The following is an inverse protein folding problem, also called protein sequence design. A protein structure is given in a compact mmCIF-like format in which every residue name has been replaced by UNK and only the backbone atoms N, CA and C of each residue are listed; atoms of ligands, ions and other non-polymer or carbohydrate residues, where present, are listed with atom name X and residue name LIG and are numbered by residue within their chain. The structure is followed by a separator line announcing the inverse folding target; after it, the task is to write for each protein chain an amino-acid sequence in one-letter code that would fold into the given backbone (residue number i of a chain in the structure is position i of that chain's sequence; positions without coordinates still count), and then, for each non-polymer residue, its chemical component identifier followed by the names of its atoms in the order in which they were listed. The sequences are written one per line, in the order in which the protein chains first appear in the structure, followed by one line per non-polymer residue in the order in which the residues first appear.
data_IF_491187351347
#
_entry.id   IF_491187351347
#
_cell.length_a   1.000
_cell.length_b   1.000
_cell.length_c   1.000
_cell.angle_alpha   90.00
_cell.angle_beta   90.00
_cell.angle_gamma   90.00
#
_symmetry.space_group_name_H-M   'P 1'
#
loop_
_entity.id
_entity.type
_entity.pdbx_description
1 polymer ?
#
# COMPACT_ATOMS: atom_id res chain seq x y z
N UNK A 1 -32.49 8.40 1.47
CA UNK A 1 -32.45 7.79 -0.12
C UNK A 1 -30.80 8.00 -0.60
N UNK A 2 -30.42 9.30 -1.02
CA UNK A 2 -29.10 9.34 -1.90
C UNK A 2 -28.18 9.13 -0.94
N UNK A 3 -27.81 10.04 0.19
CA UNK A 3 -26.60 9.87 0.53
C UNK A 3 -26.95 8.51 2.03
N UNK A 4 -27.74 7.17 1.72
CA UNK A 4 -27.95 6.40 2.62
C UNK A 4 -27.15 5.27 1.74
N UNK A 5 -26.75 5.80 0.40
CA UNK A 5 -26.66 4.58 -0.93
C UNK A 5 -25.49 5.43 -1.43
N UNK A 6 -25.17 6.22 -2.20
CA UNK A 6 -23.87 6.66 -2.66
C UNK A 6 -23.13 7.28 -2.08
N UNK A 7 -23.13 8.10 -1.00
CA UNK A 7 -21.83 8.70 -0.26
C UNK A 7 -21.42 7.30 0.23
N UNK A 8 -21.25 6.13 0.79
CA UNK A 8 -20.84 4.77 0.81
C UNK A 8 -19.76 4.17 -0.72
N UNK A 9 -20.80 4.58 -1.80
CA UNK A 9 -20.20 4.04 -2.72
C UNK A 9 -19.22 5.32 -2.84
N UNK A 10 -19.22 5.83 -2.91
CA UNK A 10 -18.30 7.36 -3.62
C UNK A 10 -17.13 6.87 -2.56
N UNK A 11 -17.14 7.00 -1.54
CA UNK A 11 -15.87 7.46 -0.61
C UNK A 11 -15.44 5.94 -0.63
N UNK A 12 -16.34 4.14 -0.92
CA UNK A 12 -15.40 3.52 -0.70
C UNK A 12 -14.99 3.43 -2.38
N UNK A 13 -14.75 4.09 -3.51
CA UNK A 13 -14.49 4.33 -4.85
C UNK A 13 -13.24 4.83 -4.58
N UNK A 14 -13.48 5.90 -3.88
CA UNK A 14 -12.45 7.01 -3.54
C UNK A 14 -10.96 6.62 -2.66
N UNK A 15 -11.46 5.82 -2.20
CA UNK A 15 -10.66 4.74 -1.00
C UNK A 15 -9.96 3.45 -1.78
N UNK A 16 -10.48 3.04 -2.75
CA UNK A 16 -9.69 1.68 -3.56
C UNK A 16 -8.83 2.80 -4.72
N UNK A 17 -9.58 3.43 -5.27
CA UNK A 17 -8.76 4.32 -6.18
C UNK A 17 -7.86 4.83 -5.76
N UNK A 18 -7.76 5.43 -4.73
CA UNK A 18 -6.36 6.00 -4.02
C UNK A 18 -5.63 5.59 -3.41
N UNK A 19 -5.79 4.42 -2.16
CA UNK A 19 -5.03 3.77 -1.33
C UNK A 19 -4.62 2.60 -2.06
N UNK A 20 -5.62 1.72 -3.10
CA UNK A 20 -5.36 0.73 -3.79
C UNK A 20 -4.71 0.57 -4.65
N UNK A 21 -5.04 1.50 -5.78
CA UNK A 21 -4.71 1.66 -6.94
C UNK A 21 -3.39 2.37 -7.35
N UNK A 22 -3.79 3.55 -6.97
CA UNK A 22 -2.82 4.86 -7.34
C UNK A 22 -1.94 4.78 -6.29
N UNK A 23 -1.95 5.14 -5.10
CA UNK A 23 -0.96 5.53 -3.92
C UNK A 23 -0.09 4.16 -4.14
N UNK A 24 0.34 3.19 -3.88
CA UNK A 24 1.65 2.23 -4.28
C UNK A 24 2.10 2.46 -5.14
N UNK A 25 1.46 2.72 -6.73
CA UNK A 25 2.18 2.14 -7.93
C UNK A 25 2.30 3.37 -8.61
N UNK A 26 1.82 4.98 -8.20
CA UNK A 26 2.30 6.20 -8.54
C UNK A 26 4.12 6.64 -8.93
N UNK A 27 4.66 6.99 -9.77
CA UNK A 27 3.81 7.73 -11.12
C UNK A 27 3.43 6.24 -11.55
N UNK A 28 3.56 4.99 -11.86
CA UNK A 28 3.41 4.03 -12.62
C UNK A 28 3.99 3.44 -13.92
N UNK A 29 5.84 4.49 -13.89
CA UNK A 29 6.62 4.45 -14.98
C UNK A 29 7.45 2.98 -14.93
N UNK A 30 7.79 2.73 -13.72
CA UNK A 30 8.83 1.16 -14.01
C UNK A 30 7.91 -0.05 -13.23
N UNK A 31 8.35 -1.00 -13.78
CA UNK A 31 7.93 -2.46 -13.95
C UNK A 31 9.04 -3.61 -13.16
N UNK A 32 8.45 -4.74 -13.02
CA UNK A 32 9.32 -5.47 -11.99
C UNK A 32 9.06 -5.76 -10.58
N UNK A 33 9.43 -6.84 -10.47
CA UNK A 33 9.50 -7.77 -8.90
C UNK A 33 9.52 -6.65 -7.86
N UNK A 34 10.23 -5.65 -7.42
CA UNK A 34 11.13 -4.59 -6.59
C UNK A 34 10.85 -3.28 -6.70
N UNK A 35 10.28 -2.85 -8.47
CA UNK A 35 10.19 -1.69 -8.39
C UNK A 35 8.96 -1.00 -9.13
N UNK A 36 7.60 -1.89 -9.23
CA UNK A 36 6.47 -1.93 -9.89
C UNK A 36 5.68 -1.28 -8.94
N UNK A 37 6.06 -1.36 -7.43
CA UNK A 37 5.20 -0.90 -6.13
C UNK A 37 6.31 -0.30 -5.28
N UNK A 38 5.49 0.80 -4.39
CA UNK A 38 6.14 1.50 -3.02
C UNK A 38 5.56 1.50 -2.15
N UNK A 39 6.37 1.40 -0.97
CA UNK A 39 6.11 1.39 0.46
C UNK A 39 5.41 2.85 0.69
N UNK A 40 4.13 3.33 1.59
CA UNK A 40 4.34 4.57 2.00
C UNK A 40 3.25 4.79 2.96
N UNK A 41 3.72 6.05 4.06
CA UNK A 41 3.32 6.67 4.96
C UNK A 41 1.56 7.13 5.01
N UNK A 42 0.74 6.50 5.35
CA UNK A 42 -0.73 7.50 5.69
C UNK A 42 -1.01 8.30 6.52
N UNK A 43 -1.06 9.41 6.66
CA UNK A 43 -1.41 10.59 7.11
C UNK A 43 -2.26 10.76 8.39
N UNK A 44 -3.29 9.60 8.01
CA UNK A 44 -4.80 8.61 8.68
C UNK A 44 -3.98 7.45 9.04
N UNK A 45 -2.92 6.69 9.33
CA UNK A 45 -2.28 5.52 9.77
C UNK A 45 -3.07 4.20 8.69
N UNK A 46 -2.60 2.93 9.29
CA UNK A 46 -2.47 2.11 8.56
C UNK A 46 -4.22 1.17 8.43
N UNK A 47 -5.01 1.73 9.51
CA UNK A 47 -6.73 1.07 9.51
C UNK A 47 -6.80 1.55 8.54
N UNK A 48 -6.94 3.43 8.78
CA UNK A 48 -7.55 4.22 7.31
C UNK A 48 -7.06 3.54 6.45
N UNK A 49 -6.56 3.44 6.04
CA UNK A 49 -5.43 2.82 4.60
C UNK A 49 -5.44 1.55 4.59
N UNK A 50 -6.96 1.06 5.18
CA UNK A 50 -6.71 -0.62 4.87
C UNK A 50 -5.51 -1.45 4.84
N UNK A 51 -4.35 -1.20 5.88
CA UNK A 51 -3.50 -1.50 5.13
C UNK A 51 -2.56 -1.68 4.18
N UNK A 52 -2.50 -0.21 3.40
CA UNK A 52 -2.08 -0.21 1.56
C UNK A 52 -0.62 0.51 1.63
N UNK A 53 -0.25 1.01 3.49
CA UNK A 53 0.93 1.26 3.57
C UNK A 53 1.97 0.61 2.97
N UNK A 54 2.01 -0.92 3.19
CA UNK A 54 2.96 -2.17 3.76
C UNK A 54 2.47 -2.54 1.94
N UNK A 55 1.68 -2.39 1.13
CA UNK A 55 1.05 -2.84 -0.24
C UNK A 55 2.18 -3.50 -1.04
N UNK A 56 3.26 -3.11 -1.07
CA UNK A 56 4.87 -3.38 -1.47
C UNK A 56 4.89 -4.99 -1.07
N UNK A 57 4.74 -5.48 0.14
CA UNK A 57 4.90 -7.07 0.92
C UNK A 57 3.86 -7.84 -0.05
N UNK A 58 2.69 -7.10 -0.27
CA UNK A 58 1.69 -8.63 -0.72
C UNK A 58 1.50 -8.35 -2.59
N UNK A 59 2.21 -7.20 -2.76
CA UNK A 59 3.29 -7.48 -4.70
C UNK A 59 4.42 -8.08 -4.38
N UNK A 60 5.49 -8.58 -3.74
CA UNK A 60 6.08 -9.73 -3.55
C UNK A 60 6.17 -11.08 -2.65
N UNK A 61 5.34 -11.01 -2.08
CA UNK A 61 4.77 -12.24 -1.03
C UNK A 61 3.13 -12.17 -0.57
N UNK A 62 2.53 -12.62 -1.95
CA UNK A 62 1.52 -12.25 -1.84
C UNK A 62 0.60 -13.27 -0.90
N UNK A 63 1.14 -14.20 -0.35
CA UNK A 63 1.14 -15.29 0.20
C UNK A 63 0.72 -14.75 1.66
N UNK A 64 1.77 -13.62 2.24
CA UNK A 64 1.30 -13.40 3.24
C UNK A 64 0.19 -12.46 3.45
N UNK A 65 -0.69 -13.08 4.75
CA UNK A 65 -1.83 -12.00 4.65
C UNK A 65 -2.09 -10.38 5.41
N UNK A 66 -3.11 -9.78 5.06
CA UNK A 66 -2.47 -8.31 4.56
C UNK A 66 -2.45 -8.15 6.00
N UNK A 67 -2.93 -8.78 7.24
CA UNK A 67 -3.22 -8.27 8.81
C UNK A 67 -1.35 -8.40 9.12
N UNK A 68 -0.88 -9.23 8.36
CA UNK A 68 0.61 -9.44 8.90
C UNK A 68 1.60 -8.42 7.75
N UNK A 69 1.47 -7.87 6.77
CA UNK A 69 2.35 -7.19 6.10
C UNK A 69 2.73 -6.20 6.51
N UNK A 70 2.50 -5.38 7.93
CA UNK A 70 3.23 -4.62 8.61
C UNK A 70 4.30 -5.29 9.11
N UNK A 71 4.03 -6.25 9.74
CA UNK A 71 5.11 -6.90 10.51
C UNK A 71 6.27 -7.46 9.57
N UNK A 72 5.42 -8.42 8.44
CA UNK A 72 6.63 -8.77 7.35
C UNK A 72 7.28 -7.41 7.18
N UNK A 73 6.93 -6.79 6.65
CA UNK A 73 7.80 -5.11 6.36
C UNK A 73 8.85 -4.84 7.31
N UNK A 74 8.54 -4.72 8.72
CA UNK A 74 9.35 -4.91 9.72
C UNK A 74 10.61 -5.33 9.49
N UNK A 75 10.35 -6.82 9.67
CA UNK A 75 11.23 -7.55 9.45
C UNK A 75 12.10 -8.16 7.99
N UNK A 76 11.32 -7.50 6.75
CA UNK A 76 11.80 -7.87 5.32
C UNK A 76 12.91 -5.99 4.97
N UNK A 77 12.56 -5.45 6.06
CA UNK A 77 12.71 -4.13 5.61
C UNK A 77 14.35 -3.94 4.83
N UNK A 78 15.27 -4.73 5.82
CA UNK A 78 16.78 -4.82 5.05
C UNK A 78 17.14 -4.92 3.91
N UNK A 79 16.13 -5.95 3.67
CA UNK A 79 16.31 -6.83 2.06
C UNK A 79 16.40 -5.95 0.99
N UNK A 80 14.43 -5.18 2.00
CA UNK A 80 14.10 -4.37 0.81
C UNK A 80 14.89 -2.94 0.09
N UNK A 81 16.02 -2.83 1.27
CA UNK A 81 16.34 -1.39 1.21
C UNK A 81 17.89 -2.20 0.23
N UNK A 82 18.21 -3.42 0.57
CA UNK A 82 19.49 -3.81 -0.23
C UNK A 82 18.97 -4.05 -1.78
N UNK A 83 17.60 -4.28 -1.96
CA UNK A 83 17.23 -4.54 -3.06
C UNK A 83 16.31 -2.89 -4.41
N UNK A 84 16.66 -2.21 -3.31
CA UNK A 84 16.51 -0.66 -4.05
C UNK A 84 14.88 -0.84 -3.62
N UNK A 85 13.97 -1.21 -2.97
CA UNK A 85 12.39 -0.70 -2.96
C UNK A 85 12.48 0.97 -2.65
N UNK A 86 11.39 1.20 -3.23
CA UNK A 86 10.99 2.90 -2.89
C UNK A 86 10.26 2.83 -1.79
N UNK A 87 10.88 3.21 -0.62
CA UNK A 87 10.15 3.11 1.06
C UNK A 87 9.30 3.96 1.56
N UNK A 88 9.66 5.13 0.75
CA UNK A 88 9.16 6.44 1.13
C UNK A 88 9.47 6.79 2.12
N UNK A 89 8.27 7.52 3.06
CA UNK A 89 8.12 8.14 4.55
C UNK A 89 8.27 6.51 5.52
N UNK A 90 8.28 5.68 4.81
CA UNK A 90 8.37 4.30 6.11
C UNK A 90 9.86 3.93 6.04
N UNK A 91 10.77 4.25 5.27
CA UNK A 91 12.17 4.10 5.42
C UNK A 91 12.51 4.79 7.18
N UNK A 92 12.02 5.70 7.77
CA UNK A 92 12.61 6.32 8.90
C UNK A 92 11.41 5.86 9.64
#
# INVERSE_FOLDING_TARGET
AFFLWWLPIFLAEFHLIYYLAWKPHHPGVEQGRYRDTRAFKSRFGNIISAGMQYHIIHHLYPRIPLSLTPAAYRELKPILEQRGCELGALQH
#
